data_IF_029612038851
#
_entry.id   IF_029612038851
#
_cell.length_a   1.000
_cell.length_b   1.000
_cell.length_c   1.000
_cell.angle_alpha   90.00
_cell.angle_beta   90.00
_cell.angle_gamma   90.00
#
_symmetry.space_group_name_H-M   'P 1'
#
loop_
_entity.id
_entity.type
_entity.pdbx_description
1 polymer ?
#
# COMPACT_ATOMS: atom_id res chain seq x y z
N UNK A 1 3.14 55.31 -57.47
CA UNK A 1 2.27 55.12 -56.79
C UNK A 1 2.67 53.87 -56.16
N UNK A 2 2.93 53.87 -54.35
CA UNK A 2 3.15 52.74 -53.72
C UNK A 2 1.63 52.26 -53.09
N UNK A 3 1.44 51.36 -52.80
CA UNK A 3 0.52 50.74 -52.02
C UNK A 3 0.82 49.13 -51.81
N UNK A 4 0.77 48.97 -49.94
CA UNK A 4 1.40 48.26 -49.61
C UNK A 4 0.34 46.80 -49.11
N UNK A 5 1.11 45.72 -49.55
CA UNK A 5 0.17 44.13 -49.90
C UNK A 5 0.79 43.74 -48.18
N UNK A 6 -0.29 44.23 -46.83
CA UNK A 6 0.27 43.72 -45.43
C UNK A 6 -0.14 42.32 -45.50
N UNK A 7 0.71 41.48 -45.89
CA UNK A 7 0.94 39.95 -45.17
C UNK A 7 0.91 39.79 -43.53
N UNK A 8 -0.33 39.94 -43.20
CA UNK A 8 -0.39 39.44 -41.75
C UNK A 8 -0.24 38.04 -41.31
N UNK A 9 1.14 37.95 -40.69
CA UNK A 9 1.68 36.56 -40.50
C UNK A 9 1.14 36.43 -39.00
N UNK A 10 -0.18 35.72 -38.90
CA UNK A 10 -0.29 35.08 -37.95
C UNK A 10 0.56 33.79 -37.29
N UNK A 11 1.65 34.23 -36.40
CA UNK A 11 2.62 33.70 -36.13
C UNK A 11 1.85 33.01 -34.69
N UNK A 12 0.67 31.60 -35.69
CA UNK A 12 0.46 30.52 -34.48
C UNK A 12 0.96 30.13 -33.32
N UNK A 13 1.08 30.73 -32.16
CA UNK A 13 1.76 30.30 -31.17
C UNK A 13 1.64 28.86 -30.87
N UNK A 14 1.78 27.71 -31.35
CA UNK A 14 1.72 26.39 -31.22
C UNK A 14 2.63 26.41 -29.35
N UNK A 15 1.77 26.13 -28.60
CA UNK A 15 2.31 25.65 -27.20
C UNK A 15 2.65 24.42 -27.25
N UNK A 16 4.46 24.02 -27.25
CA UNK A 16 4.38 22.23 -27.28
C UNK A 16 4.00 22.16 -26.37
N UNK A 17 2.76 20.96 -26.06
CA UNK A 17 2.55 20.01 -25.27
C UNK A 17 3.85 19.25 -25.08
N UNK A 18 4.75 19.62 -23.96
CA UNK A 18 5.86 18.91 -24.25
C UNK A 18 5.35 17.58 -23.21
N UNK A 19 5.29 16.82 -23.44
CA UNK A 19 5.34 15.48 -23.02
C UNK A 19 5.68 15.43 -21.89
N UNK A 20 5.01 15.31 -21.12
CA UNK A 20 6.20 15.14 -19.49
C UNK A 20 7.63 14.62 -19.39
N UNK A 21 8.28 15.68 -19.41
CA UNK A 21 10.26 14.76 -19.26
C UNK A 21 9.83 13.86 -18.32
N UNK A 22 10.38 12.77 -19.45
CA UNK A 22 10.62 11.87 -18.62
C UNK A 22 12.37 11.81 -18.02
N UNK A 23 12.11 12.30 -16.35
CA UNK A 23 13.13 12.75 -15.50
C UNK A 23 14.18 11.25 -15.25
N UNK A 24 15.37 11.45 -16.39
CA UNK A 24 16.12 10.51 -16.18
C UNK A 24 16.00 9.35 -15.01
N UNK A 25 16.57 10.67 -14.15
CA UNK A 25 15.89 9.96 -12.28
C UNK A 25 15.45 8.99 -12.37
N UNK A 26 13.91 9.27 -12.70
CA UNK A 26 12.49 9.00 -12.08
C UNK A 26 12.18 7.22 -12.93
N UNK A 27 12.96 6.99 -14.10
CA UNK A 27 13.31 5.89 -14.19
C UNK A 27 14.03 5.01 -13.52
N UNK A 28 15.22 5.21 -13.46
CA UNK A 28 16.25 5.09 -12.54
C UNK A 28 15.96 4.62 -10.91
N UNK A 29 15.10 5.22 -10.19
CA UNK A 29 14.37 5.02 -9.42
C UNK A 29 13.13 3.84 -9.63
N UNK A 30 12.27 3.74 -10.76
CA UNK A 30 11.21 3.24 -10.62
C UNK A 30 12.55 1.23 -11.03
N UNK A 31 13.61 1.98 -11.68
CA UNK A 31 14.07 0.20 -11.68
C UNK A 31 14.96 -0.59 -10.60
N UNK A 32 15.30 0.54 -10.28
CA UNK A 32 16.09 0.11 -8.85
C UNK A 32 14.77 -0.35 -7.91
N UNK A 33 13.55 0.04 -7.70
CA UNK A 33 12.58 0.08 -6.54
C UNK A 33 11.88 -1.20 -6.91
N UNK A 34 11.88 -1.82 -8.34
CA UNK A 34 11.10 -2.77 -8.88
C UNK A 34 12.48 -4.20 -8.66
N UNK A 35 13.44 -3.81 -8.60
CA UNK A 35 14.62 -5.26 -8.15
C UNK A 35 13.98 -5.40 -6.86
N UNK A 36 13.85 -6.74 -7.08
CA UNK A 36 13.36 -7.95 -5.61
C UNK A 36 14.21 -9.32 -5.09
N UNK A 37 15.59 -9.17 -5.85
CA UNK A 37 16.28 -9.97 -5.80
C UNK A 37 17.25 -10.07 -6.25
N UNK A 38 18.46 -9.28 -5.82
CA UNK A 38 18.55 -8.44 -4.64
C UNK A 38 17.67 -7.07 -4.62
N UNK A 39 16.79 -6.88 -4.09
CA UNK A 39 16.33 -5.27 -3.54
C UNK A 39 17.33 -4.46 -3.67
N UNK A 40 17.16 -2.94 -4.10
CA UNK A 40 17.82 -2.16 -3.53
C UNK A 40 18.95 -1.53 -3.24
N UNK A 41 18.92 -2.29 -1.81
CA UNK A 41 19.88 -2.38 -0.72
C UNK A 41 20.95 -3.09 -0.99
N UNK A 42 20.77 -4.11 -1.77
CA UNK A 42 21.96 -5.07 -2.06
C UNK A 42 22.52 -4.72 -3.38
N UNK A 43 21.95 -3.88 -4.22
CA UNK A 43 22.80 -3.56 -5.47
C UNK A 43 23.09 -1.82 -5.17
N UNK A 44 24.22 -2.27 -5.08
CA UNK A 44 25.00 -0.85 -5.09
C UNK A 44 25.58 0.27 -6.38
N UNK A 45 25.03 0.18 -7.11
CA UNK A 45 23.69 1.07 -8.09
C UNK A 45 23.19 1.72 -8.00
N UNK A 46 22.39 1.30 -7.25
CA UNK A 46 20.71 1.80 -7.19
C UNK A 46 20.93 2.93 -5.16
N UNK A 47 21.82 2.60 -4.96
CA UNK A 47 22.50 3.31 -3.34
C UNK A 47 21.94 5.28 -3.91
N UNK A 48 22.58 5.47 -4.53
CA UNK A 48 22.28 6.63 -5.45
C UNK A 48 21.07 7.67 -5.60
N UNK A 49 20.97 6.25 -6.88
CA UNK A 49 19.09 7.09 -7.07
C UNK A 49 17.76 6.95 -5.70
N UNK A 50 17.80 5.92 -5.37
CA UNK A 50 17.53 5.79 -4.28
C UNK A 50 17.31 6.70 -2.81
N UNK A 51 18.78 7.27 -2.40
CA UNK A 51 18.86 8.01 -1.22
C UNK A 51 18.83 8.90 -2.00
N UNK A 52 18.58 9.47 -3.04
CA UNK A 52 18.21 10.90 -4.07
C UNK A 52 16.60 10.90 -3.53
N UNK A 53 16.24 10.24 -4.13
CA UNK A 53 14.32 9.96 -3.42
C UNK A 53 14.13 10.09 -1.94
N UNK A 54 14.86 9.09 -1.22
CA UNK A 54 14.35 9.60 0.15
C UNK A 54 14.54 10.80 1.02
N UNK A 55 15.76 11.61 0.45
CA UNK A 55 16.68 12.87 0.43
C UNK A 55 15.20 13.60 -0.02
N UNK A 56 14.67 13.81 -0.96
CA UNK A 56 13.54 14.68 -1.32
C UNK A 56 12.53 13.99 -1.35
N UNK A 57 12.22 13.03 -1.06
CA UNK A 57 10.52 12.69 -0.44
C UNK A 57 10.29 13.87 1.12
N UNK A 58 11.51 13.81 1.80
CA UNK A 58 11.57 15.10 3.34
C UNK A 58 10.96 16.21 2.79
N UNK A 59 11.23 16.86 1.62
CA UNK A 59 11.06 18.02 1.32
C UNK A 59 9.58 18.58 1.26
N UNK A 60 9.07 19.40 1.76
CA UNK A 60 8.05 19.97 1.54
C UNK A 60 7.15 20.14 0.17
N UNK A 61 6.17 19.66 -0.50
CA UNK A 61 5.83 19.86 -1.79
C UNK A 61 6.34 18.39 -2.84
N UNK A 62 7.15 17.71 -2.18
CA UNK A 62 7.53 16.35 -3.20
C UNK A 62 6.75 15.81 -3.69
N UNK A 63 6.82 15.43 -4.87
CA UNK A 63 6.00 14.93 -5.72
C UNK A 63 7.07 13.56 -6.45
N UNK A 64 6.51 12.02 -6.42
CA UNK A 64 7.25 11.46 -7.47
C UNK A 64 7.65 11.87 -8.43
N UNK A 65 9.06 11.29 -8.75
CA UNK A 65 9.81 11.86 -10.13
C UNK A 65 8.69 10.70 -11.26
N UNK A 66 8.26 10.96 -12.54
CA UNK A 66 7.29 10.62 -13.54
C UNK A 66 8.94 8.93 -14.03
N UNK A 67 8.45 8.15 -14.22
CA UNK A 67 9.05 7.17 -15.48
C UNK A 67 7.50 7.01 -16.49
N UNK A 68 7.63 7.43 -17.78
CA UNK A 68 6.28 7.36 -18.42
C UNK A 68 7.10 6.12 -19.39
N UNK A 69 7.87 5.75 -19.69
CA UNK A 69 8.41 4.49 -19.97
C UNK A 69 7.97 3.08 -19.11
N UNK A 70 8.15 3.05 -17.96
CA UNK A 70 7.80 2.44 -17.18
C UNK A 70 6.58 2.29 -17.44
N UNK A 71 5.49 3.08 -17.56
CA UNK A 71 4.03 3.02 -17.35
C UNK A 71 3.63 3.73 -15.62
N UNK A 72 4.56 4.05 -15.08
CA UNK A 72 4.59 4.18 -13.08
C UNK A 72 4.91 5.55 -13.01
N UNK A 73 3.71 5.92 -12.28
CA UNK A 73 3.66 7.21 -11.29
C UNK A 73 4.74 6.96 -9.87
N UNK A 74 3.28 7.66 -9.15
CA UNK A 74 3.51 7.48 -7.44
C UNK A 74 3.24 6.10 -7.46
N UNK A 75 4.10 5.58 -6.41
CA UNK A 75 3.64 4.12 -5.85
C UNK A 75 2.49 4.26 -4.87
N UNK A 76 2.19 3.28 -4.93
CA UNK A 76 1.01 2.56 -4.04
C UNK A 76 1.75 2.30 -2.64
N UNK A 77 0.50 2.42 -1.67
CA UNK A 77 1.09 2.27 -0.79
C UNK A 77 0.50 0.56 0.28
N UNK A 78 0.91 0.11 0.74
CA UNK A 78 0.17 -0.80 1.73
C UNK A 78 0.60 -1.48 2.85
N UNK A 79 0.06 -0.62 3.87
CA UNK A 79 0.70 -0.66 5.39
C UNK A 79 0.71 -2.68 5.51
N UNK A 80 -0.81 -3.10 5.72
CA UNK A 80 -0.53 -4.87 6.57
C UNK A 80 -0.35 -5.52 4.82
N UNK A 81 0.41 -6.68 5.63
CA UNK A 81 0.57 -7.75 5.08
C UNK A 81 -1.06 -8.63 5.32
N UNK A 82 -0.59 -9.63 4.40
CA UNK A 82 -2.19 -10.56 3.98
C UNK A 82 -2.48 -11.41 5.53
N UNK A 83 -3.33 -11.46 6.08
CA UNK A 83 -3.55 -12.08 7.28
C UNK A 83 -3.40 -13.43 7.12
N UNK A 84 -2.69 -14.24 8.05
CA UNK A 84 -2.38 -15.80 8.10
C UNK A 84 -3.25 -16.09 8.12
N UNK A 85 -3.11 -17.84 7.19
CA UNK A 85 -4.05 -18.91 6.64
C UNK A 85 -5.43 -19.05 7.42
N UNK A 86 -6.47 -18.87 7.47
CA UNK A 86 -7.76 -18.78 7.81
C UNK A 86 -8.07 -18.18 8.53
N UNK A 87 -7.28 -16.74 8.21
CA UNK A 87 -7.98 -15.25 8.58
C UNK A 87 -8.41 -14.85 7.61
N UNK A 88 -9.27 -13.78 7.82
CA UNK A 88 -9.70 -12.79 7.30
C UNK A 88 -9.25 -11.49 7.16
N UNK A 89 -9.29 -10.19 6.77
CA UNK A 89 -9.08 -9.06 7.16
C UNK A 89 -10.49 -8.19 7.65
N UNK A 90 -10.09 -7.50 8.80
CA UNK A 90 -11.06 -7.07 9.08
C UNK A 90 -11.12 -5.67 9.83
N UNK A 91 -12.21 -4.75 10.11
CA UNK A 91 -11.97 -3.41 10.49
C UNK A 91 -11.64 -3.82 12.12
N UNK A 92 -11.09 -2.78 12.53
CA UNK A 92 -10.47 -2.64 13.71
C UNK A 92 -11.38 -2.20 14.63
N UNK A 93 -10.73 -1.96 15.98
CA UNK A 93 -12.21 -1.51 16.69
C UNK A 93 -12.09 0.21 16.35
N UNK A 94 -13.43 0.07 16.52
CA UNK A 94 -14.11 2.15 16.73
C UNK A 94 -13.45 2.61 17.63
N UNK A 95 -12.21 3.32 17.98
CA UNK A 95 -11.73 4.08 18.64
C UNK A 95 -12.36 5.43 18.74
N UNK A 96 -13.09 5.95 19.17
CA UNK A 96 -14.08 6.72 19.54
C UNK A 96 -13.36 8.71 18.70
N UNK A 97 -12.19 8.46 18.97
CA UNK A 97 -10.69 9.74 18.29
C UNK A 97 -10.96 9.34 17.19
N UNK A 98 -11.59 10.52 16.02
CA UNK A 98 -11.01 10.56 14.61
C UNK A 98 -10.49 9.43 13.25
N UNK A 99 -11.95 9.06 12.98
CA UNK A 99 -11.63 8.68 11.89
C UNK A 99 -10.24 7.59 11.33
N UNK A 100 -10.67 6.02 11.33
CA UNK A 100 -11.19 5.90 10.29
C UNK A 100 -11.69 4.08 10.21
N UNK A 101 -12.96 4.01 10.43
CA UNK A 101 -13.87 2.67 10.48
C UNK A 101 -13.46 1.71 9.47
N UNK A 102 -12.78 1.89 8.83
CA UNK A 102 -12.80 1.35 7.03
C UNK A 102 -11.04 0.88 7.28
N UNK A 103 -9.88 0.96 7.69
CA UNK A 103 -9.13 0.53 7.94
C UNK A 103 -9.04 -1.05 8.10
N UNK A 104 -8.76 -1.82 7.68
CA UNK A 104 -8.75 -3.75 8.01
C UNK A 104 -7.45 -4.06 8.44
N UNK A 105 -6.97 -3.32 9.98
CA UNK A 105 -6.17 -3.38 10.51
C UNK A 105 -6.19 -4.65 11.44
N UNK A 106 -6.87 -5.55 11.17
CA UNK A 106 -7.12 -6.84 12.12
C UNK A 106 -7.23 -7.84 10.95
N UNK A 107 -6.84 -9.21 11.89
CA UNK A 107 -7.41 -10.40 11.21
C UNK A 107 -8.37 -10.80 11.99
N UNK A 108 -9.68 -11.53 11.56
CA UNK A 108 -10.86 -12.01 12.44
C UNK A 108 -10.54 -13.88 11.88
N UNK A 109 -11.18 -14.15 12.45
CA UNK A 109 -11.65 -16.03 12.14
C UNK A 109 -12.84 -16.41 13.04
N UNK A 110 -14.00 -16.77 12.04
CA UNK A 110 -14.96 -17.93 13.52
C UNK A 110 -14.26 -18.82 13.70
N UNK A 111 -14.23 -19.35 14.94
CA UNK A 111 -13.97 -20.18 15.80
C UNK A 111 -15.22 -20.97 16.08
N UNK A 112 -15.24 -22.25 15.97
CA UNK A 112 -16.43 -23.07 16.77
C UNK A 112 -15.88 -24.09 17.20
N UNK A 113 -16.42 -24.63 18.72
CA UNK A 113 -15.89 -25.21 19.49
C UNK A 113 -17.16 -25.96 20.13
N UNK A 114 -18.54 -26.31 19.20
CA UNK A 114 -19.76 -26.48 19.87
C UNK A 114 -19.82 -28.19 19.44
N UNK A 115 -18.89 -28.81 19.05
CA UNK A 115 -18.71 -30.48 18.57
C UNK A 115 -18.08 -31.43 19.84
N UNK A 116 -18.45 -31.15 20.93
CA UNK A 116 -17.25 -31.63 21.68
C UNK A 116 -18.08 -31.78 23.05
N UNK A 117 -17.93 -33.18 23.83
CA UNK A 117 -18.31 -32.87 25.61
C UNK A 117 -17.60 -32.56 26.41
N UNK A 118 -16.56 -31.40 26.13
CA UNK A 118 -15.77 -30.74 27.00
C UNK A 118 -16.30 -29.19 26.65
N UNK A 119 -17.22 -28.94 26.28
CA UNK A 119 -17.49 -27.69 26.32
C UNK A 119 -18.69 -27.47 27.51
N UNK A 120 -17.57 -26.28 28.71
CA UNK A 120 -17.90 -26.12 29.99
C UNK A 120 -18.46 -24.40 29.64
N UNK A 121 -20.42 -24.05 29.77
CA UNK A 121 -20.36 -22.99 30.10
C UNK A 121 -19.35 -22.18 31.24
N UNK A 122 -18.64 -21.18 30.53
CA UNK A 122 -17.71 -20.04 31.25
C UNK A 122 -19.19 -18.71 31.77
N UNK A 123 -19.84 -19.21 33.00
CA UNK A 123 -20.68 -18.04 33.50
C UNK A 123 -19.71 -16.73 33.87
N UNK A 124 -19.08 -16.19 32.52
CA UNK A 124 -18.42 -14.81 33.29
C UNK A 124 -19.32 -13.84 33.54
N UNK A 125 -19.17 -13.22 35.03
CA UNK A 125 -20.01 -11.91 34.66
C UNK A 125 -19.10 -11.00 34.55
N UNK A 126 -19.42 -10.49 33.63
CA UNK A 126 -19.10 -9.27 32.71
C UNK A 126 -17.62 -9.42 31.68
N UNK A 127 -18.64 -8.89 30.53
CA UNK A 127 -16.97 -9.25 29.20
C UNK A 127 -17.74 -9.93 28.21
N UNK A 128 -18.27 -9.98 27.24
CA UNK A 128 -18.09 -10.98 25.78
C UNK A 128 -16.84 -10.98 25.32
N UNK A 129 -15.65 -10.57 26.17
CA UNK A 129 -14.52 -10.39 25.08
C UNK A 129 -13.42 -10.45 26.37
N UNK A 130 -12.61 -11.38 25.59
CA UNK A 130 -11.27 -12.06 26.40
C UNK A 130 -9.72 -11.80 25.56
N UNK A 131 -8.92 -11.28 26.09
CA UNK A 131 -7.69 -11.26 25.71
C UNK A 131 -7.01 -12.32 26.39
N UNK A 132 -6.53 -12.91 24.70
CA UNK A 132 -5.28 -14.13 25.50
C UNK A 132 -3.79 -13.69 25.02
N UNK A 133 -3.00 -13.61 25.83
CA UNK A 133 -1.73 -13.28 25.70
C UNK A 133 -1.45 -12.27 24.95
N UNK A 134 -2.35 -11.14 25.55
CA UNK A 134 -1.98 -9.55 24.97
C UNK A 134 -2.21 -9.88 23.11
N UNK A 135 -2.72 -11.06 22.51
CA UNK A 135 -2.46 -10.49 21.16
C UNK A 135 -3.58 -10.99 20.53
N UNK A 136 -4.39 -11.88 20.78
CA UNK A 136 -5.87 -12.30 20.55
C UNK A 136 -6.99 -12.56 21.25
N UNK A 137 -7.83 -11.35 20.93
CA UNK A 137 -9.18 -11.30 21.01
C UNK A 137 -10.46 -12.06 21.06
N UNK A 138 -11.01 -12.54 21.88
CA UNK A 138 -11.93 -13.67 21.53
C UNK A 138 -13.36 -12.68 21.93
N UNK A 139 -14.27 -12.73 20.80
CA UNK A 139 -15.34 -11.63 21.17
C UNK A 139 -16.26 -12.67 20.93
N UNK A 140 -17.35 -13.17 22.42
CA UNK A 140 -18.42 -14.11 22.61
C UNK A 140 -19.50 -13.78 21.68
N UNK A 141 -20.62 -14.56 21.28
CA UNK A 141 -21.89 -14.05 20.94
C UNK A 141 -23.20 -14.07 22.27
N UNK A 142 -22.46 -13.99 23.14
CA UNK A 142 -23.60 -13.70 24.29
C UNK A 142 -23.21 -14.89 25.26
N UNK A 143 -23.91 -14.95 26.51
CA UNK A 143 -23.33 -16.29 27.67
C UNK A 143 -23.51 -17.34 27.30
N UNK A 144 -22.40 -18.41 27.47
CA UNK A 144 -22.32 -19.66 27.08
C UNK A 144 -22.42 -19.69 25.80
N UNK A 145 -21.69 -18.70 24.75
CA UNK A 145 -21.54 -19.52 23.25
C UNK A 145 -20.05 -20.31 23.17
N UNK A 146 -20.51 -21.31 22.32
CA UNK A 146 -19.47 -22.62 21.76
C UNK A 146 -18.75 -21.85 20.55
N UNK A 147 -19.59 -20.56 20.12
CA UNK A 147 -18.80 -20.08 18.99
C UNK A 147 -18.20 -18.67 19.00
N UNK A 148 -17.21 -18.36 18.86
CA UNK A 148 -16.93 -17.33 18.77
C UNK A 148 -16.01 -16.19 17.71
N UNK A 149 -15.64 -15.06 17.83
CA UNK A 149 -14.88 -14.40 16.69
C UNK A 149 -13.58 -14.16 17.28
N UNK A 150 -12.22 -14.80 17.03
CA UNK A 150 -11.07 -14.54 17.16
C UNK A 150 -10.49 -12.92 16.38
N UNK A 151 -9.61 -12.14 17.13
CA UNK A 151 -9.17 -11.14 16.24
C UNK A 151 -7.63 -11.05 16.79
N UNK A 152 -6.84 -10.71 15.64
CA UNK A 152 -5.67 -10.15 16.25
C UNK A 152 -5.26 -9.43 15.08
N UNK A 153 -4.16 -8.01 15.81
CA UNK A 153 -3.50 -6.98 15.27
C UNK A 153 -3.48 -8.06 13.38
N UNK A 154 -3.62 -7.08 12.70
CA UNK A 154 -3.03 -7.33 11.02
C UNK A 154 -1.47 -7.21 10.91
N UNK A 155 -0.41 -8.36 10.84
CA UNK A 155 0.71 -8.45 10.13
C UNK A 155 1.06 -6.39 9.45
N UNK A 156 2.37 -5.90 9.63
CA UNK A 156 2.58 -4.85 8.87
C UNK A 156 3.41 -5.27 7.57
N UNK A 157 3.30 -4.68 5.94
CA UNK A 157 4.47 -5.44 5.37
C UNK A 157 5.67 -4.68 6.14
N UNK A 158 6.81 -5.82 5.52
CA UNK A 158 8.15 -5.47 5.71
C UNK A 158 8.50 -4.58 4.42
N UNK A 159 8.11 -4.27 3.62
CA UNK A 159 7.73 -4.02 1.83
C UNK A 159 6.21 -3.45 1.88
N UNK A 160 6.23 -1.95 2.42
CA UNK A 160 4.76 -1.19 2.04
C UNK A 160 4.57 -0.59 0.47
N UNK A 161 5.51 -0.40 0.27
CA UNK A 161 5.28 0.45 -1.30
C UNK A 161 5.22 -0.22 -2.12
N UNK A 162 4.15 0.19 -3.44
CA UNK A 162 4.39 -0.98 -4.36
C UNK A 162 4.79 -0.12 -5.91
N UNK A 163 4.88 -0.83 -6.87
CA UNK A 163 4.18 -0.49 -8.34
C UNK A 163 3.44 -1.55 -9.08
N UNK A 164 2.44 -1.43 -9.90
CA UNK A 164 1.83 -2.35 -10.53
C UNK A 164 2.88 -1.90 -12.05
N UNK A 165 3.54 -2.89 -12.45
CA UNK A 165 4.17 -2.53 -13.74
C UNK A 165 3.65 -3.60 -15.05
N UNK A 166 3.01 -3.20 -16.23
CA UNK A 166 2.52 -3.96 -16.81
C UNK A 166 3.94 -4.43 -17.61
N UNK A 167 3.36 -6.12 -18.16
CA UNK A 167 4.47 -6.61 -18.83
C UNK A 167 4.04 -6.37 -20.16
N UNK A 168 5.57 -6.26 -21.16
CA UNK A 168 4.64 -6.16 -22.93
C UNK A 168 4.62 -6.86 -23.25
N UNK A 169 3.07 -6.88 -23.97
CA UNK A 169 2.46 -7.51 -25.13
C UNK A 169 1.39 -9.20 -24.33
N UNK A 170 1.74 -9.43 -22.64
CA UNK A 170 1.10 -9.89 -22.19
C UNK A 170 -0.42 -9.38 -21.63
N UNK A 171 -0.42 -8.47 -21.92
CA UNK A 171 -1.25 -7.16 -20.61
C UNK A 171 -1.24 -7.46 -18.85
N UNK A 172 -0.67 -8.59 -18.56
CA UNK A 172 -0.55 -8.87 -17.69
C UNK A 172 0.26 -7.65 -16.66
N UNK A 173 -0.21 -7.84 -15.24
CA UNK A 173 0.14 -5.98 -14.41
C UNK A 173 1.12 -7.42 -13.10
N UNK A 174 1.99 -6.87 -13.06
CA UNK A 174 2.58 -7.84 -12.15
C UNK A 174 3.21 -6.31 -10.44
N UNK A 175 2.68 -6.87 -9.43
CA UNK A 175 2.92 -5.91 -8.11
C UNK A 175 4.57 -5.81 -7.67
N UNK A 176 5.27 -5.20 -8.23
CA UNK A 176 6.54 -5.13 -7.01
C UNK A 176 6.56 -4.45 -5.60
N UNK A 177 6.85 -5.05 -4.92
CA UNK A 177 6.86 -4.61 -3.11
C UNK A 177 8.11 -3.88 -3.41
N UNK A 178 8.21 -2.65 -2.57
CA UNK A 178 9.94 -2.53 -2.32
C UNK A 178 9.75 -1.39 -0.97
N UNK A 179 10.84 -1.16 0.07
CA UNK A 179 10.48 -0.83 0.83
C UNK A 179 11.88 0.66 1.20
N UNK A 180 11.72 1.70 1.72
CA UNK A 180 12.50 2.90 1.94
C UNK A 180 13.07 3.06 3.19
N UNK A 181 13.47 1.71 3.73
CA UNK A 181 14.43 1.96 4.67
C UNK A 181 15.85 1.49 4.13
N UNK A 182 16.78 1.94 5.04
CA UNK A 182 18.20 1.79 4.73
C UNK A 182 18.48 0.51 5.42
#
# INVERSE_FOLDING_TARGET
>A
MRLVLAFAFMFGFSLPLTPAEASEWGCEVLLCAASNNPSWQGVQSCHPSMERLISAMKRPGFSWPPCPEGGAGKPGYQKYADCPAGWIPSAGERDFDHGHARELSRCSRVVDRCSGRNFRPRYGSGNDRVVIDGKITRVYSGNNSCRYIEFSARPLRDKPYYFDIKEDNSGKETRHFFNLRK
#
